data_IF_672322563689
#
_entry.id   IF_672322563689
#
_cell.length_a   1.000
_cell.length_b   1.000
_cell.length_c   1.000
_cell.angle_alpha   90.00
_cell.angle_beta   90.00
_cell.angle_gamma   90.00
#
_symmetry.space_group_name_H-M   'P 1'
#
loop_
_entity.id
_entity.type
_entity.pdbx_description
1 polymer ?
#
# COMPACT_ATOMS: atom_id res chain seq x y z
N UNK A 1 23.22 -13.59 -3.16
CA UNK A 1 22.45 -14.55 -3.04
C UNK A 1 23.17 -15.12 -1.38
N UNK A 2 22.25 -15.61 -0.44
CA UNK A 2 22.43 -15.96 0.82
C UNK A 2 22.45 -17.56 1.55
N UNK A 3 23.11 -18.54 0.54
CA UNK A 3 23.44 -19.32 0.80
C UNK A 3 23.43 -20.37 2.40
N UNK A 4 23.75 -19.79 2.90
CA UNK A 4 23.50 -20.33 4.54
C UNK A 4 22.89 -19.49 5.43
N UNK A 5 21.81 -18.50 4.82
CA UNK A 5 20.73 -18.00 6.12
C UNK A 5 19.74 -18.98 6.00
N UNK A 6 19.19 -19.21 7.21
CA UNK A 6 18.01 -19.60 6.90
C UNK A 6 16.68 -18.66 8.59
N UNK A 7 16.04 -18.59 8.28
CA UNK A 7 14.92 -18.15 9.49
C UNK A 7 13.23 -18.96 9.33
N UNK A 8 12.97 -18.81 10.71
CA UNK A 8 11.57 -19.36 10.84
C UNK A 8 10.30 -18.22 10.79
N UNK A 9 10.91 -16.83 10.88
CA UNK A 9 9.51 -16.14 10.80
C UNK A 9 9.39 -15.81 9.18
N UNK A 10 8.00 -15.85 8.80
CA UNK A 10 7.20 -15.71 7.57
C UNK A 10 7.66 -14.47 6.97
N UNK A 11 8.18 -14.87 5.44
CA UNK A 11 8.37 -13.08 4.74
C UNK A 11 6.94 -12.56 4.24
N UNK A 12 7.61 -11.34 4.00
CA UNK A 12 6.41 -10.90 3.76
C UNK A 12 5.48 -11.01 2.15
N UNK A 13 6.16 -12.38 1.29
CA UNK A 13 5.46 -13.07 0.19
C UNK A 13 4.29 -13.60 1.02
N UNK A 14 4.21 -14.30 2.50
CA UNK A 14 2.94 -14.90 2.92
C UNK A 14 1.78 -13.81 2.83
N UNK A 15 2.41 -11.99 3.76
CA UNK A 15 1.42 -11.16 3.92
C UNK A 15 0.64 -10.58 2.45
N UNK A 16 1.82 -10.54 1.21
CA UNK A 16 1.20 -9.96 0.14
C UNK A 16 0.46 -11.37 -0.58
N UNK A 17 0.84 -12.45 -0.02
CA UNK A 17 -0.71 -13.49 -0.81
C UNK A 17 -1.65 -13.36 -0.29
N UNK A 18 -1.74 -13.19 1.30
CA UNK A 18 -3.30 -12.85 1.68
C UNK A 18 -3.85 -11.47 1.15
N UNK A 19 -3.01 -10.73 1.12
CA UNK A 19 -3.73 -9.10 0.67
C UNK A 19 -3.83 -9.44 -0.72
N UNK A 20 -3.11 -10.26 -1.42
CA UNK A 20 -4.58 -10.40 -3.00
C UNK A 20 -4.96 -11.46 -3.31
N UNK A 21 -5.26 -12.64 -2.05
CA UNK A 21 -6.75 -13.36 -1.67
C UNK A 21 -7.48 -12.38 -1.32
N UNK A 22 -7.30 -12.06 -0.30
CA UNK A 22 -8.36 -10.52 0.00
C UNK A 22 -9.13 -9.82 -0.82
N UNK A 23 -8.79 -8.85 -1.25
CA UNK A 23 -8.53 -8.24 -2.82
C UNK A 23 -9.62 -8.80 -3.87
N UNK A 24 -9.15 -10.19 -4.38
CA UNK A 24 -9.91 -11.23 -5.13
C UNK A 24 -10.60 -11.33 -4.56
N UNK A 25 -11.38 -12.56 -3.42
CA UNK A 25 -12.57 -12.37 -2.95
C UNK A 25 -13.62 -11.94 -2.88
N UNK A 26 -13.27 -10.33 -2.32
CA UNK A 26 -13.93 -8.95 -2.59
C UNK A 26 -14.44 -8.97 -3.82
N UNK A 27 -14.01 -9.52 -5.13
CA UNK A 27 -14.63 -8.90 -6.26
C UNK A 27 -13.98 -7.98 -6.77
N UNK A 28 -12.55 -7.35 -6.01
CA UNK A 28 -12.42 -5.32 -6.37
C UNK A 28 -11.27 -5.79 -7.26
N UNK A 29 -11.64 -5.10 -8.83
CA UNK A 29 -11.03 -5.29 -9.78
C UNK A 29 -9.62 -3.88 -10.25
N UNK A 30 -9.91 -2.93 -9.10
CA UNK A 30 -9.01 -1.63 -8.84
C UNK A 30 -8.86 -1.11 -7.95
N UNK A 31 -7.22 -0.95 -7.73
CA UNK A 31 -6.43 -0.69 -5.74
C UNK A 31 -5.91 0.41 -6.82
N UNK A 32 -5.93 1.27 -5.43
CA UNK A 32 -4.89 2.18 -5.29
C UNK A 32 -3.60 1.92 -4.62
N UNK A 33 -2.33 2.75 -4.63
CA UNK A 33 -1.32 2.26 -3.43
C UNK A 33 -0.71 3.11 -3.04
N UNK A 34 0.02 2.73 -1.94
CA UNK A 34 0.96 3.95 -1.26
C UNK A 34 1.94 3.62 -0.51
N UNK A 35 3.21 3.22 -1.17
CA UNK A 35 4.15 3.09 -0.33
C UNK A 35 5.42 4.19 -0.11
N UNK A 36 5.94 4.25 1.10
CA UNK A 36 7.32 4.53 1.58
C UNK A 36 8.22 4.05 0.55
N UNK A 37 8.93 5.35 -0.26
CA UNK A 37 9.73 4.71 -1.56
C UNK A 37 10.98 5.15 -1.11
N UNK A 38 11.87 5.72 -0.18
CA UNK A 38 12.90 6.08 0.45
C UNK A 38 13.20 4.93 1.44
N UNK A 39 12.77 3.83 1.89
CA UNK A 39 12.81 2.84 2.76
C UNK A 39 13.00 1.47 1.81
N UNK A 40 13.52 0.67 1.51
CA UNK A 40 13.65 -0.71 0.71
C UNK A 40 12.41 -1.68 1.47
N UNK A 41 12.59 -1.57 2.75
CA UNK A 41 11.67 -2.50 3.96
C UNK A 41 10.20 -2.17 3.45
N UNK A 42 10.03 -1.58 3.06
CA UNK A 42 8.12 -1.21 2.45
C UNK A 42 8.54 -1.35 0.70
N UNK A 43 9.49 -0.60 0.07
CA UNK A 43 9.25 -0.01 -1.35
C UNK A 43 9.40 -1.59 -2.01
N UNK A 44 10.67 -2.58 -1.54
CA UNK A 44 10.38 -3.91 -2.19
C UNK A 44 9.22 -4.43 -1.99
N UNK A 45 8.82 -4.69 -0.92
CA UNK A 45 7.69 -5.71 -0.63
C UNK A 45 6.13 -4.75 -1.25
N UNK A 46 6.34 -3.88 -1.29
CA UNK A 46 5.36 -3.20 -2.11
C UNK A 46 5.44 -3.55 -3.68
N UNK A 47 6.50 -3.10 -4.27
CA UNK A 47 6.51 -3.48 -5.76
C UNK A 47 6.55 -4.80 -6.12
N UNK A 48 6.52 -6.05 -5.40
CA UNK A 48 6.28 -7.01 -4.99
C UNK A 48 4.78 -7.68 -5.23
N UNK A 49 4.08 -6.42 -4.33
CA UNK A 49 2.93 -6.75 -4.29
C UNK A 49 2.23 -6.56 -5.52
N UNK A 50 2.16 -5.23 -6.00
CA UNK A 50 1.79 -4.47 -7.11
C UNK A 50 2.04 -5.40 -8.91
N UNK A 51 3.13 -5.92 -8.63
CA UNK A 51 3.54 -7.15 -9.83
C UNK A 51 2.23 -8.16 -9.32
N UNK A 52 2.37 -8.89 -8.50
CA UNK A 52 0.73 -9.66 -8.27
C UNK A 52 -0.07 -9.67 -8.38
N UNK A 53 -0.40 -8.66 -8.18
CA UNK A 53 -1.81 -8.31 -8.35
C UNK A 53 -1.80 -7.87 -9.50
N UNK A 54 -1.55 -7.17 -10.65
CA UNK A 54 -1.37 -7.24 -12.11
C UNK A 54 -1.21 -8.33 -12.72
N UNK A 55 -0.06 -9.04 -12.77
CA UNK A 55 0.17 -10.00 -13.40
C UNK A 55 -0.37 -11.58 -12.42
N UNK A 56 -0.46 -11.69 -11.39
CA UNK A 56 -1.73 -13.17 -11.00
C UNK A 56 -2.53 -12.71 -10.78
N UNK A 57 -3.12 -11.89 -10.44
CA UNK A 57 -4.90 -12.05 -10.17
C UNK A 57 -5.87 -10.97 -10.86
N UNK A 58 -4.78 -10.21 -12.30
CA UNK A 58 -5.93 -9.38 -13.00
C UNK A 58 -6.11 -8.13 -12.49
N UNK A 59 -5.53 -7.30 -11.41
CA UNK A 59 -6.13 -6.12 -10.79
C UNK A 59 -5.67 -5.64 -10.90
N UNK A 60 -6.18 -4.44 -11.54
CA UNK A 60 -5.21 -3.40 -11.99
C UNK A 60 -4.89 -2.58 -10.98
N UNK A 61 -3.65 -1.99 -10.81
CA UNK A 61 -3.04 -0.66 -9.92
C UNK A 61 -3.41 0.51 -10.39
N UNK A 62 -4.08 1.07 -10.26
CA UNK A 62 -4.33 2.29 -11.16
C UNK A 62 -3.46 3.23 -11.29
N UNK A 63 -2.61 3.76 -9.49
CA UNK A 63 -1.57 4.57 -9.35
C UNK A 63 -1.53 4.05 -8.25
N UNK A 64 0.14 4.01 -8.37
CA UNK A 64 1.29 3.88 -6.84
C UNK A 64 1.63 5.04 -6.19
N UNK A 65 1.34 5.91 -5.27
CA UNK A 65 1.87 6.84 -4.34
C UNK A 65 3.43 6.70 -4.44
N UNK A 66 3.86 7.55 -4.38
CA UNK A 66 5.56 7.42 -3.85
C UNK A 66 5.51 8.51 -2.71
N UNK A 67 5.90 8.02 -1.49
CA UNK A 67 6.00 8.75 0.17
C UNK A 67 7.32 8.92 0.35
N UNK A 68 7.92 9.63 0.17
CA UNK A 68 9.27 9.91 1.46
C UNK A 68 9.34 10.77 2.40
N UNK A 69 9.81 10.89 3.60
CA UNK A 69 10.48 11.84 4.68
C UNK A 69 10.51 12.97 4.24
N UNK A 70 11.21 13.39 3.48
CA UNK A 70 12.11 14.28 2.97
C UNK A 70 10.55 15.61 2.19
N UNK A 71 9.79 14.82 1.23
CA UNK A 71 9.01 15.09 0.88
C UNK A 71 7.17 15.02 1.34
N UNK A 72 7.40 15.27 2.68
CA UNK A 72 5.72 15.27 3.73
C UNK A 72 4.74 15.91 2.71
N UNK A 73 5.63 17.18 2.28
CA UNK A 73 4.47 18.09 2.39
C UNK A 73 3.57 17.88 0.25
N UNK A 74 3.81 16.97 0.22
CA UNK A 74 3.25 16.27 -1.56
C UNK A 74 2.75 15.22 -0.85
N UNK A 75 2.48 14.45 0.12
CA UNK A 75 1.52 13.69 0.99
C UNK A 75 0.42 14.33 -0.03
N UNK A 76 -0.02 15.27 0.30
CA UNK A 76 -1.67 15.62 -0.09
C UNK A 76 -2.01 15.90 -1.73
N UNK A 77 -0.85 16.14 -2.62
CA UNK A 77 -0.77 16.37 -3.83
C UNK A 77 -1.13 14.39 -4.15
N UNK A 78 -0.09 13.46 -3.81
CA UNK A 78 -0.61 12.27 -3.53
C UNK A 78 -1.80 11.41 -3.46
N UNK A 79 -2.53 12.02 -2.73
CA UNK A 79 -3.98 11.51 -1.97
C UNK A 79 -4.61 12.14 -3.13
N UNK A 80 -4.40 13.42 -3.52
CA UNK A 80 -5.46 13.95 -4.53
C UNK A 80 -5.34 13.56 -5.92
N UNK A 81 -4.19 12.58 -6.38
CA UNK A 81 -3.83 11.77 -7.51
C UNK A 81 -4.83 10.44 -7.26
N UNK A 82 -4.67 10.20 -6.17
CA UNK A 82 -5.58 8.75 -6.26
C UNK A 82 -7.01 9.09 -6.56
N UNK A 83 -7.64 10.42 -5.77
CA UNK A 83 -8.87 10.57 -4.92
C UNK A 83 -9.37 10.96 -6.53
N UNK A 84 -8.80 11.90 -7.86
CA UNK A 84 -9.15 12.20 -8.92
C UNK A 84 -9.35 10.81 -9.95
N UNK A 85 -8.26 9.49 -9.61
CA UNK A 85 -8.68 8.34 -10.42
C UNK A 85 -9.29 7.26 -9.48
N UNK A 86 -10.51 7.66 -8.81
CA UNK A 86 -11.42 7.18 -8.42
C UNK A 86 -10.80 5.93 -7.48
N UNK A 87 -10.07 5.90 -6.83
CA UNK A 87 -9.46 4.70 -6.34
C UNK A 87 -10.06 4.54 -4.68
N UNK A 88 -10.42 3.91 -4.40
CA UNK A 88 -11.85 3.33 -3.70
C UNK A 88 -11.34 2.02 -2.34
N UNK A 89 -10.38 1.51 -2.93
CA UNK A 89 -9.39 0.41 -2.19
C UNK A 89 -7.78 0.78 -1.96
N UNK A 90 -7.65 1.09 -0.86
CA UNK A 90 -6.04 1.65 -0.88
C UNK A 90 -5.64 0.49 0.20
N UNK A 91 -4.24 0.63 -0.79
CA UNK A 91 -3.32 -0.82 0.26
C UNK A 91 -1.75 0.11 0.52
N UNK A 92 -1.86 0.41 1.57
CA UNK A 92 -0.53 1.35 2.12
C UNK A 92 0.95 0.55 2.66
N UNK A 93 2.03 0.83 2.60
CA UNK A 93 3.15 0.20 3.02
C UNK A 93 3.67 1.18 3.27
N UNK A 94 4.07 1.68 4.73
CA UNK A 94 4.89 2.86 5.80
C UNK A 94 5.24 2.38 6.32
N UNK A 95 5.71 3.25 7.26
CA UNK A 95 6.34 3.89 8.79
C UNK A 95 4.96 4.20 9.67
N UNK A 96 5.00 3.86 11.01
CA UNK A 96 4.06 4.36 11.67
C UNK A 96 3.86 5.99 11.31
N UNK A 97 5.24 6.73 11.81
CA UNK A 97 5.64 8.32 11.57
C UNK A 97 4.82 9.12 10.26
N UNK A 98 5.00 7.83 9.42
CA UNK A 98 4.27 8.45 8.16
C UNK A 98 2.77 7.84 7.93
N UNK A 99 2.66 7.11 8.73
CA UNK A 99 0.99 6.64 9.02
C UNK A 99 0.05 7.94 9.15
N UNK A 100 0.56 8.33 10.75
CA UNK A 100 -0.17 9.37 10.96
C UNK A 100 -0.98 10.78 10.24
N UNK A 101 0.79 10.85 9.52
CA UNK A 101 0.32 12.10 8.74
C UNK A 101 -0.54 11.52 7.50
N UNK A 102 -0.23 10.77 6.57
CA UNK A 102 -0.95 9.95 5.68
C UNK A 102 -2.23 10.36 5.81
N UNK A 103 -2.98 9.59 7.31
CA UNK A 103 -4.43 9.56 7.74
C UNK A 103 -4.55 10.67 7.60
N UNK A 104 -4.47 11.67 8.90
CA UNK A 104 -4.13 13.34 8.29
C UNK A 104 -4.54 14.25 7.26
N UNK A 105 -3.85 13.44 6.54
CA UNK A 105 -4.10 14.03 5.42
C UNK A 105 -5.59 13.26 4.12
N UNK A 106 -5.47 12.16 4.39
CA UNK A 106 -6.78 11.58 3.94
C UNK A 106 -8.22 11.94 4.67
N UNK A 107 -8.01 12.48 6.09
CA UNK A 107 -8.94 12.94 7.19
C UNK A 107 -9.58 14.41 6.12
N UNK A 108 -8.68 14.91 5.81
CA UNK A 108 -8.67 16.43 5.32
C UNK A 108 -9.34 16.57 3.63
N UNK A 109 -8.70 15.64 3.57
CA UNK A 109 -9.26 15.56 2.04
C UNK A 109 -10.35 14.38 1.86
N UNK A 110 -10.96 13.95 2.77
CA UNK A 110 -12.51 13.05 2.52
C UNK A 110 -12.15 11.58 2.33
N UNK A 111 -11.10 10.98 2.42
CA UNK A 111 -10.69 9.92 1.89
C UNK A 111 -10.97 8.56 2.98
N UNK A 112 -12.21 8.55 3.53
CA UNK A 112 -12.34 7.92 4.23
C UNK A 112 -13.72 7.42 3.76
N UNK A 113 -14.75 6.62 4.69
CA UNK A 113 -16.27 6.38 4.90
C UNK A 113 -16.71 4.97 4.57
N UNK A 114 -17.84 5.10 4.03
CA UNK A 114 -18.55 4.19 3.14
C UNK A 114 -17.90 3.17 1.67
N UNK A 115 -17.72 4.53 1.00
CA UNK A 115 -16.93 4.16 -0.52
C UNK A 115 -15.34 4.32 -0.63
N UNK A 116 -14.92 4.03 0.51
CA UNK A 116 -13.02 3.36 0.73
C UNK A 116 -12.85 2.83 1.84
N UNK A 117 -12.35 1.70 1.33
CA UNK A 117 -11.47 0.88 1.97
C UNK A 117 -9.68 1.02 1.93
N UNK A 118 -9.34 0.35 3.76
CA UNK A 118 -7.78 0.60 3.68
C UNK A 118 -7.24 -0.91 4.18
N UNK A 119 -6.00 -0.84 3.21
CA UNK A 119 -5.44 -1.72 3.99
C UNK A 119 -4.14 -1.40 4.10
N UNK A 120 -3.90 -1.64 5.58
CA UNK A 120 -2.65 -1.04 5.96
C UNK A 120 -1.76 -2.60 7.12
N UNK A 121 -0.68 -2.10 6.67
CA UNK A 121 0.38 -3.41 7.95
C UNK A 121 -0.40 -3.66 9.46
N UNK A 122 -0.50 -4.39 9.98
CA UNK A 122 -0.64 -4.68 11.45
C UNK A 122 0.26 -4.73 12.79
N UNK A 123 1.26 -4.06 11.95
CA UNK A 123 2.95 -3.85 12.97
C UNK A 123 3.18 -3.00 14.20
N UNK A 124 1.79 -1.83 14.30
CA UNK A 124 1.66 -0.72 14.84
C UNK A 124 1.80 -1.10 16.44
N UNK A 125 2.55 -0.77 16.91
CA UNK A 125 1.77 -1.23 18.88
C UNK A 125 0.91 0.13 19.60
#
# INVERSE_FOLDING_TARGET
MYPTFFRMVPGYQNSNLARCHLIFQFNWTRVGTLKQSDDPRFALPHESLTTRLEHGFGIRVIYTAGITHDEIQNIGYELNELKKRDARILIGDFEESLAVRILCEAYQNGIYGENYAWILPGYHK
#
